data_IF_622512502213
#
_entry.id   IF_622512502213
#
_cell.length_a   1.000
_cell.length_b   1.000
_cell.length_c   1.000
_cell.angle_alpha   90.00
_cell.angle_beta   90.00
_cell.angle_gamma   90.00
#
_symmetry.space_group_name_H-M   'P 1'
#
loop_
_entity.id
_entity.type
_entity.pdbx_description
1 polymer ?
#
# COMPACT_ATOMS: atom_id res chain seq x y z
N UNK A 1 20.28 -47.03 25.08
CA UNK A 1 19.46 -45.92 25.45
C UNK A 1 20.30 -45.01 24.32
N UNK A 2 19.43 -44.39 23.46
CA UNK A 2 19.86 -43.49 22.43
C UNK A 2 19.31 -42.00 22.87
N UNK A 3 20.05 -41.62 23.30
CA UNK A 3 19.50 -40.11 23.76
C UNK A 3 19.59 -39.37 22.05
N UNK A 4 18.32 -38.64 21.68
CA UNK A 4 18.33 -37.64 20.57
C UNK A 4 18.11 -36.72 21.48
N UNK A 5 19.35 -36.19 21.23
CA UNK A 5 19.13 -34.33 21.21
C UNK A 5 18.55 -33.77 20.36
N UNK A 6 17.46 -33.23 20.48
CA UNK A 6 16.80 -32.17 19.55
C UNK A 6 17.86 -30.83 19.88
N UNK A 7 18.57 -30.63 18.42
CA UNK A 7 19.24 -29.32 18.39
C UNK A 7 18.10 -28.40 18.13
N UNK A 8 17.72 -27.63 19.04
CA UNK A 8 16.88 -26.58 18.43
C UNK A 8 17.31 -25.22 18.18
N UNK A 9 17.66 -25.22 16.54
CA UNK A 9 18.46 -23.71 16.42
C UNK A 9 17.66 -23.09 16.26
N UNK A 10 18.31 -21.90 16.88
CA UNK A 10 17.53 -20.26 17.68
C UNK A 10 17.27 -19.87 16.20
N UNK A 11 16.13 -19.10 16.10
CA UNK A 11 15.26 -18.71 15.28
C UNK A 11 16.30 -17.16 15.44
N UNK A 12 17.23 -17.05 14.01
CA UNK A 12 17.94 -15.35 14.07
C UNK A 12 17.37 -14.36 14.04
N UNK A 13 15.88 -14.59 14.07
CA UNK A 13 14.82 -13.34 14.14
C UNK A 13 15.44 -12.24 15.36
N UNK A 14 15.76 -11.15 14.57
CA UNK A 14 16.54 -10.14 15.95
C UNK A 14 14.82 -10.03 16.32
N UNK A 15 15.09 -9.02 17.72
CA UNK A 15 14.26 -8.60 18.17
C UNK A 15 13.46 -7.20 17.18
N UNK A 16 11.72 -6.84 17.58
CA UNK A 16 11.40 -6.32 16.99
C UNK A 16 11.89 -4.88 16.74
N UNK A 17 12.34 -4.13 17.62
CA UNK A 17 12.63 -3.09 18.06
C UNK A 17 14.51 -2.84 17.54
N UNK A 18 15.75 -3.81 17.58
CA UNK A 18 16.57 -4.11 16.54
C UNK A 18 16.23 -4.51 14.98
N UNK A 19 15.22 -4.98 14.52
CA UNK A 19 14.71 -5.03 12.90
C UNK A 19 13.92 -3.73 12.57
N UNK A 20 13.58 -2.63 13.35
CA UNK A 20 13.18 -0.96 13.26
C UNK A 20 14.47 -0.54 12.68
N UNK A 21 15.30 -0.24 13.85
CA UNK A 21 16.74 0.30 14.01
C UNK A 21 17.17 -0.20 12.67
N UNK A 22 17.48 -1.68 12.19
CA UNK A 22 17.90 -1.90 11.06
C UNK A 22 17.49 -1.47 9.34
N UNK A 23 16.32 -1.28 9.87
CA UNK A 23 15.17 -0.69 8.34
C UNK A 23 15.62 0.35 8.17
N UNK A 24 15.70 1.56 9.42
CA UNK A 24 15.95 2.98 9.67
C UNK A 24 16.66 3.14 8.71
N UNK A 25 18.01 2.63 9.25
CA UNK A 25 19.35 2.45 8.58
C UNK A 25 19.67 2.43 7.50
N UNK A 26 19.10 1.25 7.16
CA UNK A 26 19.31 1.17 5.58
C UNK A 26 18.80 2.30 4.65
N UNK A 27 17.07 2.61 4.89
CA UNK A 27 16.53 3.27 4.36
C UNK A 27 17.21 4.70 4.07
N UNK A 28 17.82 4.90 5.51
CA UNK A 28 18.07 6.78 5.82
C UNK A 28 19.58 6.29 4.91
N UNK A 29 20.53 5.50 5.27
CA UNK A 29 22.04 5.81 5.30
C UNK A 29 22.16 5.00 3.81
N UNK A 30 22.15 4.37 3.89
CA UNK A 30 22.20 2.77 2.95
C UNK A 30 21.88 2.59 1.63
N UNK A 31 20.50 2.86 0.88
CA UNK A 31 20.19 2.47 -0.01
C UNK A 31 20.73 3.76 -1.32
N UNK A 32 19.46 5.03 -0.46
CA UNK A 32 19.68 5.78 -1.62
C UNK A 32 20.49 7.15 -1.00
N UNK A 33 20.73 8.28 -1.68
CA UNK A 33 21.27 9.68 -0.56
C UNK A 33 20.50 10.53 -0.83
N UNK A 34 20.52 11.33 0.67
CA UNK A 34 19.16 12.19 0.64
C UNK A 34 19.31 13.46 0.07
N UNK A 35 19.53 13.52 -0.88
CA UNK A 35 19.28 14.78 -1.82
C UNK A 35 18.64 14.36 -2.91
N UNK A 36 18.25 12.79 -3.04
CA UNK A 36 17.09 12.00 -3.94
C UNK A 36 15.75 12.04 -3.68
N UNK A 37 15.18 12.30 -4.29
CA UNK A 37 13.49 12.46 -4.26
C UNK A 37 13.17 11.07 -4.23
N UNK A 38 13.80 9.98 -4.79
CA UNK A 38 13.23 8.14 -4.14
C UNK A 38 13.46 8.02 -2.64
N UNK A 39 14.79 8.90 -2.41
CA UNK A 39 15.10 8.60 -0.75
C UNK A 39 13.84 9.02 0.11
N UNK A 40 13.25 10.83 -0.22
CA UNK A 40 11.91 10.98 0.16
C UNK A 40 10.85 9.70 0.10
N UNK A 41 10.92 9.42 -0.86
CA UNK A 41 9.47 8.52 -0.58
C UNK A 41 9.52 7.18 0.09
N UNK A 42 11.08 6.59 -0.13
CA UNK A 42 11.39 5.57 0.17
C UNK A 42 11.11 5.54 2.30
N UNK A 43 11.74 7.14 2.49
CA UNK A 43 11.40 6.89 4.07
C UNK A 43 10.08 7.52 4.38
N UNK A 44 9.57 8.07 3.76
CA UNK A 44 8.18 8.60 3.80
C UNK A 44 7.35 7.45 4.11
N UNK A 45 7.91 6.41 3.11
CA UNK A 45 6.58 5.36 3.36
C UNK A 45 6.94 4.38 4.51
N UNK A 46 8.53 4.06 5.01
CA UNK A 46 8.80 3.59 6.12
C UNK A 46 7.96 4.19 7.15
N UNK A 47 8.42 5.58 7.34
CA UNK A 47 8.13 6.37 8.62
C UNK A 47 6.50 6.19 8.85
N UNK A 48 5.74 6.69 7.63
CA UNK A 48 4.44 6.94 7.74
C UNK A 48 3.72 5.58 8.21
N UNK A 49 4.11 4.14 7.80
CA UNK A 49 3.43 3.01 8.14
C UNK A 49 3.78 2.78 9.46
N UNK A 50 5.19 3.24 9.94
CA UNK A 50 5.77 2.94 11.67
C UNK A 50 4.26 4.04 12.70
N UNK A 51 4.08 5.27 12.02
CA UNK A 51 3.33 5.98 12.82
C UNK A 51 1.86 6.06 12.64
N UNK A 52 1.58 5.67 11.30
CA UNK A 52 -0.03 4.96 11.51
C UNK A 52 -0.37 3.67 11.56
N UNK A 53 0.71 2.50 12.49
CA UNK A 53 0.38 1.93 12.97
C UNK A 53 1.04 1.50 14.20
N UNK A 54 0.76 3.03 14.45
CA UNK A 54 1.57 3.03 16.07
C UNK A 54 2.24 2.21 16.75
N UNK A 55 4.03 1.87 16.17
CA UNK A 55 4.98 1.43 16.39
C UNK A 55 5.80 2.18 17.05
N UNK A 56 6.51 1.58 18.44
CA UNK A 56 7.27 2.09 19.28
C UNK A 56 8.39 1.95 18.41
N UNK A 57 9.14 3.20 17.91
CA UNK A 57 10.49 3.54 17.89
C UNK A 57 11.55 3.92 18.42
N UNK A 58 12.51 3.36 19.17
CA UNK A 58 13.80 3.61 20.23
C UNK A 58 13.89 5.26 19.36
N UNK A 59 14.40 6.31 20.36
CA UNK A 59 14.66 7.48 19.95
C UNK A 59 16.41 7.73 19.31
N UNK A 60 17.27 6.75 19.65
CA UNK A 60 18.10 6.20 19.06
C UNK A 60 18.02 5.73 17.50
N UNK A 61 17.00 5.14 16.96
CA UNK A 61 16.65 4.35 15.90
C UNK A 61 16.46 5.52 15.11
N UNK A 62 15.73 6.23 15.68
CA UNK A 62 14.98 7.37 14.97
C UNK A 62 16.04 8.88 14.67
N UNK A 63 17.13 8.86 15.30
CA UNK A 63 18.36 10.17 15.32
C UNK A 63 18.80 9.81 14.08
N UNK A 64 19.13 8.91 13.64
CA UNK A 64 19.68 8.57 12.17
C UNK A 64 18.77 9.64 10.91
N UNK A 65 17.64 10.10 11.11
CA UNK A 65 17.48 11.33 10.47
C UNK A 65 17.20 12.95 10.99
N UNK A 66 18.37 12.72 12.23
CA UNK A 66 18.56 14.59 12.99
C UNK A 66 18.80 15.20 11.78
N UNK A 67 20.49 14.89 11.40
CA UNK A 67 20.56 15.56 9.88
C UNK A 67 19.32 15.98 8.83
N UNK A 68 18.23 15.09 8.48
CA UNK A 68 17.37 15.53 7.63
C UNK A 68 16.56 16.53 8.22
N UNK A 69 16.45 16.24 9.36
CA UNK A 69 15.07 17.38 10.17
C UNK A 69 15.63 18.74 10.34
N UNK A 70 16.85 18.38 10.88
CA UNK A 70 17.53 19.79 11.51
C UNK A 70 17.22 20.98 10.00
N UNK A 71 17.73 20.42 8.32
CA UNK A 71 17.05 21.41 7.41
C UNK A 71 16.02 20.96 6.36
N UNK A 72 14.85 20.83 7.11
CA UNK A 72 13.83 20.07 6.59
C UNK A 72 13.04 21.48 6.12
N UNK A 73 13.23 22.37 7.08
CA UNK A 73 12.74 23.75 6.30
C UNK A 73 12.69 24.87 5.56
N UNK A 74 14.27 24.52 5.71
CA UNK A 74 15.25 25.30 4.62
C UNK A 74 15.37 24.19 2.94
N UNK A 75 15.42 23.15 3.17
CA UNK A 75 14.88 22.25 1.72
C UNK A 75 14.15 22.50 1.50
N UNK A 76 12.59 22.88 2.13
CA UNK A 76 11.10 23.11 1.75
C UNK A 76 11.19 24.36 1.00
N UNK A 77 12.03 25.66 1.59
CA UNK A 77 11.76 26.90 1.32
C UNK A 77 12.54 26.80 -0.04
N UNK A 78 13.74 26.33 -0.04
CA UNK A 78 14.40 25.88 -1.64
C UNK A 78 13.92 25.12 -2.43
N UNK A 79 13.01 24.36 -2.25
CA UNK A 79 12.29 23.03 -3.36
C UNK A 79 10.78 22.60 -2.96
N UNK A 80 10.32 23.80 -2.85
CA UNK A 80 8.80 23.75 -2.67
C UNK A 80 7.81 22.98 -3.45
N UNK A 81 8.21 22.16 -4.48
CA UNK A 81 7.61 21.32 -5.23
C UNK A 81 7.28 20.04 -4.71
N UNK A 82 8.16 19.92 -3.44
CA UNK A 82 8.34 18.27 -2.70
C UNK A 82 8.08 18.84 -1.45
N UNK A 83 7.05 19.32 -1.34
CA UNK A 83 6.68 20.04 -0.06
C UNK A 83 5.75 19.09 1.01
N UNK A 84 4.60 18.33 -0.20
CA UNK A 84 4.28 16.96 0.55
C UNK A 84 5.19 16.08 1.08
N UNK A 85 6.07 15.60 0.50
CA UNK A 85 7.06 14.44 0.61
C UNK A 85 7.60 14.75 2.01
N UNK A 86 8.33 16.48 1.89
CA UNK A 86 8.93 16.81 2.80
C UNK A 86 7.92 16.99 4.58
N UNK A 87 6.92 17.59 4.13
CA UNK A 87 5.90 17.58 5.04
C UNK A 87 5.63 16.29 5.90
N UNK A 88 5.63 15.33 4.93
CA UNK A 88 4.84 14.11 5.13
C UNK A 88 6.15 13.18 6.61
N UNK A 89 7.61 13.41 5.73
CA UNK A 89 8.68 13.09 7.16
C UNK A 89 8.61 13.91 8.10
N UNK A 90 8.80 14.99 8.15
CA UNK A 90 8.85 15.93 9.38
C UNK A 90 7.54 15.49 10.15
N UNK A 91 6.36 15.85 9.89
CA UNK A 91 5.46 15.06 10.46
C UNK A 91 5.08 13.86 11.65
N UNK A 92 5.95 13.08 10.68
CA UNK A 92 6.01 11.36 11.00
C UNK A 92 7.52 11.29 11.92
N UNK A 93 8.44 11.74 11.47
CA UNK A 93 9.25 11.75 12.64
C UNK A 93 9.06 12.23 13.78
N UNK A 94 8.57 13.35 14.32
CA UNK A 94 7.86 14.81 15.29
C UNK A 94 6.86 13.35 15.95
N UNK A 95 5.52 13.01 14.74
CA UNK A 95 4.66 11.78 15.82
C UNK A 95 5.38 10.84 16.24
N UNK A 96 6.38 10.39 15.62
CA UNK A 96 7.15 9.00 16.08
C UNK A 96 8.11 9.61 17.42
N UNK A 97 8.01 10.47 18.38
CA UNK A 97 8.90 11.32 19.23
C UNK A 97 10.18 11.61 19.25
N UNK A 98 10.46 12.49 17.63
CA UNK A 98 11.82 13.24 17.55
C UNK A 98 11.36 14.46 18.06
N UNK A 99 12.03 15.50 18.88
CA UNK A 99 11.77 15.81 19.54
C UNK A 99 12.09 17.60 18.61
N UNK A 100 10.85 18.53 18.46
CA UNK A 100 11.39 19.47 17.80
C UNK A 100 9.52 20.26 17.63
N UNK A 101 9.87 21.25 16.85
CA UNK A 101 8.66 22.14 16.17
C UNK A 101 8.46 22.41 14.41
N UNK A 102 9.63 21.68 13.87
CA UNK A 102 9.69 22.02 12.58
C UNK A 102 8.86 21.73 11.40
N UNK A 103 8.08 21.10 11.84
CA UNK A 103 7.19 20.40 10.73
C UNK A 103 5.81 21.22 11.33
N UNK A 104 5.97 22.19 12.36
CA UNK A 104 5.13 23.34 12.25
C UNK A 104 5.24 24.44 11.48
N UNK A 105 6.54 24.88 11.25
CA UNK A 105 7.20 25.75 10.72
C UNK A 105 6.91 26.13 9.49
N UNK A 106 7.23 24.10 9.01
CA UNK A 106 7.13 23.97 7.73
C UNK A 106 5.59 24.19 7.00
N UNK A 107 4.43 23.69 8.15
CA UNK A 107 3.11 23.78 7.98
C UNK A 107 2.53 25.12 7.44
N UNK A 108 3.55 26.14 8.42
CA UNK A 108 3.32 27.85 8.30
C UNK A 108 3.73 28.38 6.97
N UNK A 109 4.73 27.62 6.76
CA UNK A 109 5.74 28.27 5.25
C UNK A 109 4.57 27.81 4.11
N UNK A 110 4.32 26.70 4.20
CA UNK A 110 3.48 26.34 3.08
C UNK A 110 1.91 26.85 3.15
N UNK A 111 1.67 27.28 3.71
CA UNK A 111 0.25 27.90 4.12
C UNK A 111 0.54 29.12 3.40
N UNK A 112 1.55 30.15 4.09
CA UNK A 112 1.99 31.33 3.43
C UNK A 112 1.89 31.66 1.74
N UNK A 113 3.14 30.58 1.67
CA UNK A 113 3.12 30.59 -0.16
C UNK A 113 1.99 29.92 -0.67
N UNK A 114 0.97 29.53 -0.12
CA UNK A 114 -0.20 29.05 -1.31
C UNK A 114 0.51 27.46 -1.92
N UNK A 115 1.49 26.84 -1.42
CA UNK A 115 1.51 25.47 -1.93
C UNK A 115 0.52 24.92 -2.53
N UNK A 116 -0.66 24.47 -1.94
CA UNK A 116 -1.58 23.63 -1.63
C UNK A 116 -2.35 24.21 -2.80
N UNK A 117 -2.43 25.61 -3.32
CA UNK A 117 -3.02 26.08 -4.53
C UNK A 117 -2.58 25.49 -5.96
N UNK A 118 -1.24 25.05 -6.27
CA UNK A 118 -1.05 24.17 -7.02
C UNK A 118 -1.35 23.05 -7.45
N UNK A 119 -2.41 21.97 -6.76
CA UNK A 119 -2.49 20.89 -6.61
C UNK A 119 -3.43 20.81 -8.23
N UNK A 120 -2.82 19.54 -8.77
CA UNK A 120 -3.55 19.00 -9.99
C UNK A 120 -4.88 18.63 -9.73
N UNK A 121 -4.95 18.08 -8.53
CA UNK A 121 -6.12 16.78 -8.72
C UNK A 121 -6.10 16.69 -7.31
N UNK A 122 -7.68 16.46 -7.05
CA UNK A 122 -8.53 16.32 -6.18
C UNK A 122 -7.98 15.08 -4.85
N UNK A 123 -7.18 13.81 -5.12
CA UNK A 123 -6.34 13.23 -4.29
C UNK A 123 -5.27 13.62 -3.64
N UNK A 124 -4.82 15.02 -4.49
CA UNK A 124 -3.38 15.77 -3.84
C UNK A 124 -3.96 16.68 -3.18
N UNK A 125 -4.67 17.32 -3.29
CA UNK A 125 -6.01 18.41 -2.74
C UNK A 125 -6.09 17.60 -1.27
N UNK A 126 -6.46 16.17 -1.20
CA UNK A 126 -6.92 15.37 -0.23
C UNK A 126 -5.26 15.05 1.04
N UNK A 127 -4.47 14.74 -0.26
CA UNK A 127 -3.20 14.45 0.73
C UNK A 127 -2.57 15.76 1.43
N UNK A 128 -2.40 17.05 0.93
CA UNK A 128 -2.50 18.08 1.12
C UNK A 128 -2.71 18.77 2.62
N UNK A 129 -4.46 18.76 2.18
CA UNK A 129 -5.34 18.45 3.41
C UNK A 129 -4.68 18.01 4.75
N UNK A 130 -4.47 17.10 4.68
CA UNK A 130 -4.41 15.74 5.38
C UNK A 130 -3.24 16.27 6.35
N UNK A 131 -2.34 16.21 5.66
CA UNK A 131 -0.45 16.73 5.82
C UNK A 131 -0.51 17.66 7.01
N UNK A 132 -1.10 19.14 7.03
CA UNK A 132 -1.37 20.67 6.91
C UNK A 132 -2.26 20.28 7.86
N UNK A 133 -3.62 19.44 8.02
CA UNK A 133 -4.28 19.52 9.24
C UNK A 133 -3.82 19.00 10.01
N UNK A 134 -2.95 18.14 10.26
CA UNK A 134 -1.73 17.56 11.54
C UNK A 134 -0.97 18.62 12.36
N UNK A 135 -1.28 20.01 11.94
CA UNK A 135 -1.09 21.07 12.55
C UNK A 135 -2.20 22.33 12.66
N UNK A 136 -3.37 21.55 12.65
CA UNK A 136 -4.76 22.26 12.73
C UNK A 136 -4.92 24.06 11.13
N UNK A 137 -4.23 23.22 10.27
CA UNK A 137 -4.25 23.73 9.27
C UNK A 137 -5.24 23.65 7.71
N UNK A 138 -6.27 23.54 7.67
CA UNK A 138 -7.06 23.27 6.41
C UNK A 138 -6.72 24.06 4.98
N UNK A 139 -5.86 23.59 4.10
CA UNK A 139 -5.30 24.70 3.27
C UNK A 139 -6.11 24.79 1.87
N UNK A 140 -7.00 23.73 1.92
CA UNK A 140 -7.69 23.49 0.83
C UNK A 140 -9.26 24.41 1.01
N UNK A 141 -9.73 24.36 2.20
CA UNK A 141 -11.34 25.17 2.47
C UNK A 141 -12.38 24.60 1.31
N UNK A 142 -12.11 23.77 0.44
CA UNK A 142 -13.39 23.04 -0.41
C UNK A 142 -14.21 22.23 0.50
N UNK A 143 -15.30 22.69 0.13
CA UNK A 143 -16.24 21.91 1.18
C UNK A 143 -16.71 20.21 0.62
N UNK A 144 -16.52 20.66 -0.50
CA UNK A 144 -17.08 19.58 -1.56
C UNK A 144 -15.67 18.54 -1.98
N UNK A 145 -14.68 19.09 -1.60
CA UNK A 145 -13.58 17.84 -1.95
C UNK A 145 -14.09 16.40 -1.61
N UNK A 146 -14.53 15.83 -0.08
CA UNK A 146 -14.95 15.31 -0.11
C UNK A 146 -15.74 14.18 -0.52
N UNK A 147 -16.82 14.72 -0.93
CA UNK A 147 -17.76 14.11 -2.08
C UNK A 147 -17.38 13.70 -3.36
N UNK A 148 -16.32 14.53 -3.74
CA UNK A 148 -16.09 14.46 -5.25
C UNK A 148 -15.13 13.38 -5.03
N UNK A 149 -14.33 12.69 -3.93
CA UNK A 149 -13.51 12.17 -3.72
C UNK A 149 -14.26 10.31 -3.70
N UNK A 150 -15.89 10.92 -2.76
CA UNK A 150 -16.54 9.67 -2.45
C UNK A 150 -17.11 9.60 -3.88
N UNK A 151 -17.64 10.20 -4.64
CA UNK A 151 -18.37 10.03 -6.12
C UNK A 151 -17.44 9.17 -6.72
N UNK A 152 -16.19 9.48 -6.94
CA UNK A 152 -15.00 9.00 -7.35
C UNK A 152 -14.95 7.57 -7.00
N UNK A 153 -14.96 7.28 -6.04
CA UNK A 153 -14.75 5.49 -5.15
C UNK A 153 -15.87 4.84 -5.03
N UNK A 154 -17.12 5.81 -5.66
CA UNK A 154 -18.58 4.67 -6.21
C UNK A 154 -18.78 4.85 -7.61
N UNK A 155 -17.78 4.72 -8.29
CA UNK A 155 -17.72 4.65 -9.92
C UNK A 155 -17.84 2.81 -9.62
N UNK A 156 -18.46 1.92 -9.54
CA UNK A 156 -17.71 0.38 -9.05
C UNK A 156 -17.94 0.04 -10.80
N UNK A 157 -18.58 0.78 -11.54
CA UNK A 157 -18.28 0.24 -13.19
C UNK A 157 -16.27 0.31 -14.00
N UNK A 158 -15.75 1.89 -12.74
CA UNK A 158 -14.30 1.52 -12.87
C UNK A 158 -13.53 0.60 -12.94
N UNK A 159 -14.13 -0.12 -11.75
CA UNK A 159 -12.96 -0.96 -10.71
C UNK A 159 -13.83 -2.41 -11.29
N UNK A 160 -14.44 -2.60 -11.54
CA UNK A 160 -14.89 -4.17 -12.38
C UNK A 160 -13.79 -4.20 -13.95
N UNK A 161 -13.10 -2.99 -13.92
CA UNK A 161 -11.80 -3.31 -15.32
C UNK A 161 -10.75 -2.81 -14.69
N UNK A 162 -9.94 -3.99 -15.17
CA UNK A 162 -8.49 -4.13 -14.93
C UNK A 162 -7.99 -2.18 -15.15
N UNK A 163 -7.83 -1.30 -14.03
CA UNK A 163 -7.09 0.17 -14.47
C UNK A 163 -6.41 -0.10 -12.83
N UNK A 164 -4.80 -0.62 -12.86
CA UNK A 164 -4.11 -0.33 -11.83
C UNK A 164 -3.80 0.99 -11.12
N UNK A 165 -3.51 2.21 -11.95
CA UNK A 165 -3.65 3.47 -11.66
C UNK A 165 -5.18 3.97 -10.81
N UNK A 166 -6.38 3.34 -11.35
CA UNK A 166 -7.38 3.96 -10.60
C UNK A 166 -7.38 3.19 -9.19
N UNK A 167 -7.06 2.07 -9.26
CA UNK A 167 -6.94 1.28 -7.82
C UNK A 167 -6.04 1.44 -6.98
N UNK A 168 -5.37 2.05 -6.95
CA UNK A 168 -4.30 2.75 -6.11
C UNK A 168 -4.88 3.95 -6.09
N UNK A 169 -5.67 4.86 -6.79
CA UNK A 169 -6.32 6.23 -6.56
C UNK A 169 -7.35 5.80 -5.27
N UNK A 170 -8.20 5.10 -5.39
CA UNK A 170 -8.96 4.35 -4.89
C UNK A 170 -8.73 4.02 -3.15
N UNK A 171 -7.28 3.62 -2.86
CA UNK A 171 -6.90 2.81 -2.02
C UNK A 171 -6.24 4.35 -0.91
N UNK A 172 -5.27 5.29 -1.72
CA UNK A 172 -5.27 6.50 -1.61
C UNK A 172 -6.47 7.50 -0.98
N UNK A 173 -7.61 7.46 -1.37
CA UNK A 173 -8.73 8.06 -0.94
C UNK A 173 -8.88 7.68 0.01
N UNK A 174 -9.48 6.46 0.29
CA UNK A 174 -9.44 5.76 1.57
C UNK A 174 -8.90 6.06 2.79
N UNK A 175 -7.29 6.06 2.46
CA UNK A 175 -6.05 6.31 3.48
C UNK A 175 -6.77 7.91 3.73
N UNK A 176 -6.62 8.76 3.28
CA UNK A 176 -6.99 10.57 3.43
C UNK A 176 -8.53 10.55 4.18
N UNK A 177 -9.29 10.26 3.66
CA UNK A 177 -10.57 10.26 4.07
C UNK A 177 -10.27 9.73 5.83
N UNK A 178 -9.91 8.49 5.65
CA UNK A 178 -9.85 7.74 7.61
C UNK A 178 -8.82 8.18 7.91
N UNK A 179 -8.04 9.31 7.71
CA UNK A 179 -6.75 9.36 8.23
C UNK A 179 -5.74 8.55 9.03
N UNK A 180 -5.50 7.50 7.56
CA UNK A 180 -4.91 6.82 8.06
C UNK A 180 -5.26 5.57 9.01
N UNK A 181 -6.54 5.12 8.91
CA UNK A 181 -7.37 4.57 9.68
C UNK A 181 -7.50 4.85 11.60
N UNK A 182 -7.70 6.41 11.64
CA UNK A 182 -7.58 7.12 12.42
C UNK A 182 -9.33 7.24 12.91
N UNK A 183 -10.05 7.49 12.10
CA UNK A 183 -10.91 7.56 11.90
C UNK A 183 -12.22 6.95 10.92
N UNK A 184 -13.46 6.93 11.03
CA UNK A 184 -14.33 6.29 10.28
C UNK A 184 -14.14 6.86 8.65
N UNK A 185 -14.32 6.38 7.19
CA UNK A 185 -13.91 7.26 6.24
C UNK A 185 -14.98 7.84 6.11
N UNK A 186 -16.51 7.01 6.44
CA UNK A 186 -18.20 7.39 6.04
C UNK A 186 -18.15 6.91 4.10
N UNK A 187 -17.60 5.95 3.79
CA UNK A 187 -17.66 5.18 2.45
C UNK A 187 -19.11 4.85 2.11
N UNK A 188 -19.74 4.99 1.46
CA UNK A 188 -21.20 4.38 0.62
C UNK A 188 -20.62 3.30 -0.02
N UNK A 189 -21.92 2.41 0.19
CA UNK A 189 -21.85 0.86 -0.42
C UNK A 189 -20.74 0.52 -1.71
N UNK A 190 -21.76 1.44 -2.43
CA UNK A 190 -20.65 1.70 -3.92
C UNK A 190 -18.96 1.75 -4.29
N UNK A 191 -18.84 2.35 -2.68
CA UNK A 191 -17.12 2.39 -2.41
C UNK A 191 -17.16 1.19 -2.10
N UNK A 192 -17.66 0.57 -1.14
CA UNK A 192 -16.92 -0.73 -0.58
C UNK A 192 -16.97 -2.41 -2.17
N UNK A 193 -18.20 -1.59 -2.79
CA UNK A 193 -18.41 -2.65 -3.87
C UNK A 193 -17.00 -2.05 -5.00
N UNK A 194 -16.12 -1.25 -4.61
CA UNK A 194 -15.56 -1.16 -5.65
C UNK A 194 -14.11 -1.31 -4.82
N UNK A 195 -14.21 -1.48 -3.92
CA UNK A 195 -12.67 -2.22 -3.07
C UNK A 195 -12.62 -3.36 -3.46
N UNK A 196 -13.61 -4.29 -3.29
CA UNK A 196 -13.94 -5.69 -3.59
C UNK A 196 -13.37 -6.26 -5.21
N UNK A 197 -13.93 -4.92 -5.91
CA UNK A 197 -14.19 -5.27 -7.36
C UNK A 197 -12.03 -5.24 -8.00
N UNK A 198 -11.59 -4.10 -7.36
CA UNK A 198 -10.29 -3.70 -7.35
C UNK A 198 -9.62 -5.18 -6.51
N UNK A 199 -10.36 -5.36 -5.84
CA UNK A 199 -9.77 -6.47 -4.51
C UNK A 199 -9.17 -8.17 -5.20
N UNK A 200 -10.68 -7.99 -6.41
CA UNK A 200 -10.78 -9.78 -7.20
C UNK A 200 -9.65 -9.09 -8.30
N UNK A 201 -10.08 -8.08 -8.84
CA UNK A 201 -9.08 -7.79 -9.82
C UNK A 201 -7.28 -8.11 -9.48
N UNK A 202 -6.87 -7.32 -9.00
CA UNK A 202 -5.62 -7.43 -8.11
C UNK A 202 -4.86 -9.03 -7.13
N UNK A 203 -6.07 -9.85 -7.00
CA UNK A 203 -6.07 -11.48 -6.83
C UNK A 203 -5.81 -12.25 -8.01
N UNK A 204 -6.58 -11.74 -9.05
CA UNK A 204 -6.16 -12.32 -10.21
C UNK A 204 -4.95 -12.07 -10.78
N UNK A 205 -4.60 -11.12 -10.65
CA UNK A 205 -3.50 -9.99 -11.37
C UNK A 205 -2.15 -11.04 -10.33
N UNK A 206 -2.41 -11.59 -9.15
CA UNK A 206 -1.23 -11.93 -8.25
C UNK A 206 -0.31 -10.47 -7.75
N UNK A 207 -1.19 -9.28 -7.72
CA UNK A 207 -1.03 -8.68 -7.59
C UNK A 207 -0.44 -8.24 -6.20
N UNK A 208 0.30 -8.55 -5.06
CA UNK A 208 0.28 -8.16 -3.72
C UNK A 208 0.97 -7.46 -2.92
N UNK A 209 1.20 -6.02 -4.02
CA UNK A 209 1.44 -4.77 -3.38
C UNK A 209 -0.42 -3.99 -3.21
N UNK A 210 -0.88 -3.85 -4.24
CA UNK A 210 -2.06 -3.41 -4.76
C UNK A 210 -3.13 -4.19 -3.63
N UNK A 211 -3.25 -6.09 -3.60
CA UNK A 211 -4.30 -5.94 -2.68
C UNK A 211 -4.20 -5.87 -1.24
N UNK A 212 -2.94 -5.84 -1.02
CA UNK A 212 -2.44 -5.25 0.94
C UNK A 212 -2.96 -4.11 0.79
N UNK A 213 -2.81 -3.43 0.15
CA UNK A 213 -3.41 -1.78 -0.05
C UNK A 213 -4.71 -1.91 0.15
N UNK A 214 -5.54 -2.45 -0.64
CA UNK A 214 -7.04 -3.01 -0.92
C UNK A 214 -7.59 -3.54 0.54
N UNK A 215 -6.96 -4.45 1.11
CA UNK A 215 -7.39 -5.20 2.44
C UNK A 215 -6.96 -3.91 3.37
N UNK A 216 -5.86 -3.26 3.44
CA UNK A 216 -5.94 -1.85 4.45
C UNK A 216 -6.88 -1.10 4.19
N UNK A 217 -7.00 -0.70 3.27
CA UNK A 217 -8.43 0.03 2.96
C UNK A 217 -9.69 -0.42 3.53
N UNK A 218 -9.95 -1.60 3.14
CA UNK A 218 -11.47 -2.13 3.79
C UNK A 218 -11.51 -2.21 5.39
N UNK A 219 -10.27 -2.86 5.88
CA UNK A 219 -9.83 -2.38 7.35
C UNK A 219 -10.29 -1.46 8.18
N UNK A 220 -9.48 -0.16 7.24
CA UNK A 220 -10.04 1.30 7.92
C UNK A 220 -11.08 1.74 7.72
N UNK A 221 -12.19 1.28 6.70
CA UNK A 221 -13.75 1.05 6.57
C UNK A 221 -14.60 0.34 7.12
N UNK A 222 -13.69 -0.03 8.54
CA UNK A 222 -14.23 -1.24 9.31
C UNK A 222 -14.98 -2.30 8.57
N UNK A 223 -14.28 -2.78 7.07
CA UNK A 223 -14.50 -4.21 6.80
C UNK A 223 -13.61 -5.18 6.76
N UNK A 224 -14.26 -6.42 7.08
CA UNK A 224 -13.21 -7.57 6.96
C UNK A 224 -12.96 -8.35 5.55
N UNK A 225 -11.76 -7.97 4.87
CA UNK A 225 -11.70 -8.31 4.01
C UNK A 225 -11.30 -9.83 3.56
N UNK A 226 -11.99 -10.43 2.38
CA UNK A 226 -11.74 -11.76 2.24
C UNK A 226 -10.57 -12.41 2.93
N UNK A 227 -10.82 -13.59 3.69
CA UNK A 227 -9.65 -14.23 4.41
C UNK A 227 -8.42 -15.21 3.78
N UNK A 228 -9.23 -15.38 2.45
CA UNK A 228 -8.32 -16.38 0.99
C UNK A 228 -7.02 -15.19 0.98
N UNK A 229 -7.79 -13.82 0.64
CA UNK A 229 -7.15 -12.61 0.36
C UNK A 229 -5.69 -12.23 1.18
N UNK A 230 -6.35 -12.02 2.48
CA UNK A 230 -5.29 -12.53 4.35
C UNK A 230 -4.50 -13.39 3.51
N UNK A 231 -4.91 -14.48 3.74
CA UNK A 231 -3.96 -15.90 3.97
C UNK A 231 -2.98 -15.68 2.76
N UNK A 232 -3.47 -15.60 1.38
CA UNK A 232 -2.17 -15.35 0.94
C UNK A 232 -1.23 -14.35 0.78
N UNK A 233 -1.64 -13.15 1.49
CA UNK A 233 -0.87 -12.18 1.91
C UNK A 233 -0.08 -12.38 2.53
N UNK A 234 -0.50 -13.19 3.80
CA UNK A 234 0.44 -13.51 4.49
C UNK A 234 1.76 -14.62 3.89
N UNK A 235 1.31 -15.03 3.25
CA UNK A 235 2.32 -16.47 2.74
C UNK A 235 3.29 -15.67 2.05
N UNK A 236 2.79 -15.10 1.11
CA UNK A 236 4.06 -13.81 0.11
C UNK A 236 4.41 -12.86 0.98
N UNK A 237 3.73 -12.24 2.07
CA UNK A 237 4.57 -11.70 2.82
C UNK A 237 5.96 -12.74 3.83
N UNK A 238 5.68 -13.90 4.13
CA UNK A 238 6.53 -15.08 4.43
C UNK A 238 7.28 -15.31 3.45
N UNK A 239 7.16 -15.23 2.37
CA UNK A 239 7.60 -15.83 0.75
C UNK A 239 8.54 -14.79 0.45
N UNK A 240 9.41 -13.53 1.07
CA UNK A 240 10.10 -12.73 1.34
C UNK A 240 11.79 -12.76 1.51
N UNK A 241 12.56 -12.59 0.73
CA UNK A 241 13.99 -13.12 0.84
C UNK A 241 14.69 -11.54 1.23
N UNK A 242 15.69 -11.37 2.03
CA UNK A 242 16.71 -10.45 2.38
C UNK A 242 17.59 -10.40 2.05
N UNK A 243 18.06 -9.94 1.32
CA UNK A 243 20.14 -9.78 0.92
C UNK A 243 20.23 -8.80 1.37
N UNK A 244 21.51 -8.62 1.67
CA UNK A 244 21.90 -7.70 2.43
C UNK A 244 23.98 -7.64 2.09
N UNK A 245 24.04 -6.56 1.69
CA UNK A 245 25.75 -6.23 1.31
C UNK A 245 26.09 -5.32 0.42
N UNK A 246 26.96 -4.41 0.55
CA UNK A 246 27.32 -3.48 0.46
C UNK A 246 27.17 -2.86 -1.54
N UNK A 247 26.99 -4.03 -2.33
CA UNK A 247 26.77 -4.17 -3.76
C UNK A 247 25.54 -4.73 -3.82
N UNK A 248 24.84 -4.86 -3.58
CA UNK A 248 23.41 -5.23 -3.89
C UNK A 248 22.36 -3.98 -4.37
N UNK A 249 21.75 -5.15 -5.75
CA UNK A 249 21.15 -3.50 -6.03
C UNK A 249 19.67 -3.28 -5.66
N UNK A 250 19.01 -1.92 -6.10
CA UNK A 250 18.32 -1.57 -5.64
C UNK A 250 16.88 -1.73 -6.19
N UNK A 251 17.15 -1.95 -7.56
CA UNK A 251 15.72 -2.76 -8.31
C UNK A 251 15.42 -3.66 -7.62
N UNK A 252 14.33 -3.69 -6.77
CA UNK A 252 13.98 -4.52 -5.50
C UNK A 252 12.62 -4.42 -5.30
N UNK A 253 11.52 -5.45 -4.58
CA UNK A 253 10.24 -4.88 -4.56
C UNK A 253 10.30 -4.16 -2.67
N UNK A 254 11.09 -3.37 -2.84
CA UNK A 254 10.50 -2.77 -1.43
C UNK A 254 9.57 -2.35 -1.00
N UNK A 255 8.66 -1.55 -1.85
CA UNK A 255 7.54 -0.69 -1.87
C UNK A 255 6.35 -2.37 -1.34
N UNK A 256 6.47 -3.17 -2.27
CA UNK A 256 5.70 -4.29 -1.94
C UNK A 256 5.99 -5.01 -0.60
N UNK A 257 7.09 -5.27 -0.29
CA UNK A 257 7.68 -5.67 1.18
C UNK A 257 7.12 -5.13 2.44
N UNK A 258 7.30 -3.63 2.05
CA UNK A 258 6.66 -2.48 3.55
C UNK A 258 5.44 -2.81 3.39
N UNK A 259 4.16 -2.33 2.35
CA UNK A 259 2.67 -2.86 2.17
C UNK A 259 2.37 -3.58 2.96
N UNK A 260 2.83 -5.19 2.70
CA UNK A 260 3.04 -6.17 2.64
C UNK A 260 2.71 -6.52 4.51
N UNK A 261 4.01 -5.67 5.17
CA UNK A 261 3.83 -5.56 6.34
C UNK A 261 3.24 -5.00 7.36
N UNK A 262 2.63 -3.95 6.16
CA UNK A 262 1.64 -2.74 7.20
C UNK A 262 0.10 -3.61 7.19
N UNK A 263 0.34 -4.14 5.98
CA UNK A 263 -1.04 -5.09 6.31
C UNK A 263 -1.12 -6.24 7.38
N UNK A 264 0.01 -6.82 7.81
CA UNK A 264 -0.30 -7.73 9.10
C UNK A 264 -0.23 -7.13 9.98
N UNK A 265 0.57 -5.56 10.26
CA UNK A 265 0.37 -4.41 11.47
C UNK A 265 -1.33 -4.40 11.25
N UNK A 266 -1.95 -3.77 10.72
CA UNK A 266 -3.61 -3.74 10.50
C UNK A 266 -3.91 -4.97 10.92
N UNK A 267 -3.58 -6.50 10.27
CA UNK A 267 -4.49 -7.43 10.51
C UNK A 267 -4.37 -8.00 12.05
N UNK A 268 -2.87 -7.63 12.78
CA UNK A 268 -2.95 -8.21 14.21
C UNK A 268 -1.53 -9.05 13.77
N UNK A 269 -0.77 -9.06 12.95
CA UNK A 269 0.52 -9.72 12.17
C UNK A 269 1.36 -9.62 12.94
N UNK A 270 2.29 -10.04 12.81
CA UNK A 270 4.03 -9.89 13.39
C UNK A 270 4.44 -9.13 11.94
N UNK A 271 5.46 -7.97 12.29
CA UNK A 271 5.67 -6.90 11.48
C UNK A 271 7.37 -7.60 11.26
N UNK A 272 7.61 -7.12 10.03
CA UNK A 272 9.24 -7.30 9.35
C UNK A 272 9.65 -8.42 10.23
N UNK A 273 9.41 -9.71 9.75
CA UNK A 273 9.88 -11.05 10.35
C UNK A 273 10.59 -11.48 9.20
N UNK A 274 11.70 -11.20 8.83
CA UNK A 274 12.70 -11.07 8.13
C UNK A 274 14.20 -11.19 8.98
N UNK A 275 15.36 -11.93 8.57
CA UNK A 275 16.64 -11.10 8.82
C UNK A 275 16.79 -9.96 8.40
N UNK A 276 17.22 -9.22 9.08
CA UNK A 276 17.66 -7.62 8.33
C UNK A 276 18.98 -7.26 9.22
N UNK A 277 20.14 -6.37 8.31
CA UNK A 277 20.93 -5.93 8.99
C UNK A 277 20.99 -4.50 8.98
N UNK A 278 21.76 -3.86 9.56
CA UNK A 278 21.60 -2.10 10.03
C UNK A 278 23.08 -1.69 8.22
N UNK A 279 22.37 -2.35 6.89
CA UNK A 279 23.31 -1.82 6.05
C UNK A 279 22.35 -2.23 4.63
N UNK A 280 23.22 -1.86 3.55
CA UNK A 280 22.44 -1.94 2.66
C UNK A 280 22.14 -2.94 1.95
N UNK A 281 20.40 -3.46 2.49
CA UNK A 281 19.41 -4.38 2.15
C UNK A 281 18.84 -4.65 0.79
N UNK A 282 18.34 -5.23 0.28
CA UNK A 282 17.64 -5.70 -1.12
C UNK A 282 16.31 -6.96 -0.59
N UNK A 283 15.13 -6.32 -1.25
CA UNK A 283 14.06 -6.82 -0.82
C UNK A 283 13.20 -8.04 -2.24
N UNK A 284 13.67 -9.21 -2.28
CA UNK A 284 12.88 -9.99 -3.05
C UNK A 284 11.78 -10.99 -2.51
N UNK A 285 10.84 -10.64 -3.21
CA UNK A 285 9.30 -11.70 -3.67
C UNK A 285 9.91 -13.08 -4.56
N UNK A 286 9.19 -13.97 -3.66
CA UNK A 286 9.21 -15.33 -4.52
C UNK A 286 8.81 -14.98 -5.72
N UNK A 287 9.21 -15.98 -6.89
CA UNK A 287 8.80 -16.04 -8.25
C UNK A 287 7.44 -16.27 -8.08
N UNK A 288 6.49 -15.70 -8.85
CA UNK A 288 5.11 -15.94 -8.94
C UNK A 288 4.84 -16.30 -10.61
N UNK A 289 3.87 -17.58 -10.70
CA UNK A 289 3.23 -17.80 -11.54
C UNK A 289 2.51 -16.82 -12.69
N UNK A 290 2.27 -17.10 -14.42
CA UNK A 290 1.68 -15.99 -14.89
C UNK A 290 0.42 -15.60 -14.25
N UNK A 291 -0.03 -14.55 -14.40
CA UNK A 291 -1.32 -13.92 -14.05
C UNK A 291 -2.17 -14.53 -14.82
N UNK A 292 -3.54 -15.20 -13.85
CA UNK A 292 -4.73 -15.62 -14.65
C UNK A 292 -5.73 -14.73 -15.22
N UNK A 293 -5.49 -13.55 -14.64
CA UNK A 293 -6.01 -12.14 -15.23
C UNK A 293 -5.71 -12.38 -17.03
N UNK A 294 -4.26 -12.37 -16.83
CA UNK A 294 -3.65 -12.08 -18.44
C UNK A 294 -4.92 -12.99 -19.16
N UNK A 295 -4.85 -14.41 -18.81
CA UNK A 295 -5.09 -15.64 -19.59
C UNK A 295 -6.81 -15.62 -19.97
N UNK A 296 -7.28 -15.63 -18.29
CA UNK A 296 -8.71 -14.94 -18.57
C UNK A 296 -9.31 -13.97 -19.69
N UNK A 297 -8.82 -12.60 -19.47
CA UNK A 297 -8.71 -11.48 -20.18
C UNK A 297 -8.54 -12.11 -21.99
N UNK A 298 -7.44 -13.23 -22.39
CA UNK A 298 -7.34 -13.12 -23.94
C UNK A 298 -8.43 -14.64 -23.94
N UNK A 299 -8.73 -14.95 -23.22
CA UNK A 299 -10.33 -15.91 -23.26
C UNK A 299 -10.79 -15.31 -23.62
N UNK A 300 -11.58 -14.59 -22.49
CA UNK A 300 -12.83 -13.38 -23.01
C UNK A 300 -12.72 -12.83 -24.30
N UNK A 301 -11.32 -12.26 -24.71
CA UNK A 301 -11.35 -11.47 -25.66
C UNK A 301 -11.52 -12.23 -26.97
N UNK A 302 -11.19 -13.52 -27.15
CA UNK A 302 -11.10 -14.42 -28.22
C UNK A 302 -12.52 -14.93 -28.48
N UNK A 303 -13.64 -14.65 -27.53
CA UNK A 303 -14.78 -15.28 -27.84
C UNK A 303 -16.13 -14.18 -28.03
N UNK A 304 -15.57 -13.18 -28.68
CA UNK A 304 -16.16 -12.18 -29.11
C UNK A 304 -17.80 -11.88 -28.50
N UNK A 305 -18.93 -12.11 -29.32
CA UNK A 305 -20.08 -12.24 -29.04
C UNK A 305 -20.65 -13.65 -28.68
N UNK A 306 -19.77 -14.34 -27.93
CA UNK A 306 -20.08 -15.17 -26.77
C UNK A 306 -19.95 -15.42 -25.58
N UNK A 307 -19.48 -14.29 -25.50
CA UNK A 307 -19.05 -13.97 -23.87
C UNK A 307 -20.86 -13.08 -23.37
N UNK A 308 -20.65 -13.35 -21.85
CA UNK A 308 -21.70 -13.32 -21.20
C UNK A 308 -21.44 -12.61 -20.03
N UNK A 309 -22.45 -11.92 -19.24
CA UNK A 309 -22.01 -11.59 -17.93
C UNK A 309 -22.44 -12.50 -16.57
N UNK A 310 -23.32 -13.44 -17.17
CA UNK A 310 -23.43 -14.53 -16.24
C UNK A 310 -22.13 -15.21 -15.99
N UNK A 311 -21.65 -15.42 -14.87
CA UNK A 311 -20.74 -16.35 -14.58
C UNK A 311 -20.91 -17.62 -14.46
N UNK A 312 -21.82 -18.12 -13.63
CA UNK A 312 -22.03 -19.87 -13.98
C UNK A 312 -22.21 -20.09 -15.77
N UNK A 313 -22.32 -19.72 -16.67
CA UNK A 313 -22.82 -19.84 -17.81
C UNK A 313 -20.94 -19.66 -18.49
N UNK A 314 -20.52 -18.89 -18.18
CA UNK A 314 -19.10 -18.61 -18.45
C UNK A 314 -18.01 -19.42 -17.86
N UNK A 315 -18.08 -19.42 -16.61
CA UNK A 315 -17.08 -20.48 -15.93
C UNK A 315 -16.63 -21.53 -16.90
N UNK A 316 -17.96 -22.56 -17.38
CA UNK A 316 -17.46 -24.09 -18.52
C UNK A 316 -16.75 -23.58 -19.76
N UNK A 317 -16.66 -22.06 -20.26
CA UNK A 317 -16.57 -21.74 -21.26
C UNK A 317 -15.62 -21.14 -21.55
N UNK A 318 -14.75 -20.44 -20.40
CA UNK A 318 -13.38 -20.28 -20.33
C UNK A 318 -12.40 -21.27 -19.33
N UNK A 319 -12.99 -22.23 -18.98
CA UNK A 319 -12.32 -23.03 -17.98
C UNK A 319 -11.23 -23.66 -19.35
N UNK A 320 -11.66 -24.16 -20.51
CA UNK A 320 -10.91 -25.21 -21.58
C UNK A 320 -10.05 -24.52 -22.27
N UNK A 321 -9.94 -23.05 -22.00
CA UNK A 321 -8.69 -22.02 -22.69
C UNK A 321 -7.53 -21.74 -21.83
N UNK A 322 -7.80 -22.00 -19.95
CA UNK A 322 -7.25 -21.73 -19.33
C UNK A 322 -6.08 -22.61 -18.66
N UNK A 323 -4.90 -22.13 -18.10
CA UNK A 323 -4.08 -23.35 -17.23
C UNK A 323 -4.78 -24.15 -16.00
N UNK A 324 -4.16 -24.76 -15.32
CA UNK A 324 -4.77 -25.24 -14.48
C UNK A 324 -4.81 -24.33 -13.32
N UNK A 325 -3.79 -23.22 -13.36
CA UNK A 325 -3.26 -22.74 -12.45
C UNK A 325 -4.11 -21.45 -12.48
N UNK A 326 -4.56 -21.41 -13.69
CA UNK A 326 -5.39 -20.05 -13.71
C UNK A 326 -6.72 -20.32 -13.81
N UNK A 327 -7.33 -21.45 -13.67
CA UNK A 327 -8.49 -21.89 -13.45
C UNK A 327 -8.82 -21.95 -11.88
N UNK A 328 -7.26 -22.76 -11.12
CA UNK A 328 -7.93 -23.05 -9.44
C UNK A 328 -7.61 -21.49 -8.96
N UNK A 329 -7.35 -20.72 -9.64
CA UNK A 329 -7.41 -19.05 -8.86
C UNK A 329 -8.13 -18.56 -9.30
N UNK A 330 -9.17 -18.66 -10.03
CA UNK A 330 -10.17 -17.95 -10.82
C UNK A 330 -11.62 -18.65 -9.76
N UNK A 331 -11.38 -20.16 -9.59
CA UNK A 331 -12.31 -20.50 -8.89
C UNK A 331 -12.42 -20.38 -7.25
N UNK A 332 -11.04 -20.30 -6.72
CA UNK A 332 -10.96 -19.09 -5.69
C UNK A 332 -11.16 -17.80 -5.17
N UNK A 333 -11.08 -17.48 -6.49
CA UNK A 333 -11.43 -16.01 -6.78
C UNK A 333 -12.96 -15.89 -6.62
N UNK A 334 -13.69 -16.90 -7.05
CA UNK A 334 -15.00 -16.84 -7.43
C UNK A 334 -16.25 -17.10 -5.85
N UNK A 335 -15.35 -17.93 -5.29
CA UNK A 335 -15.60 -18.33 -3.77
C UNK A 335 -15.33 -17.50 -2.67
N UNK A 336 -14.15 -16.43 -3.17
CA UNK A 336 -13.84 -15.95 -1.81
C UNK A 336 -14.73 -14.37 -1.61
N UNK A 337 -15.62 -14.13 -2.50
CA UNK A 337 -16.32 -13.17 -2.82
C UNK A 337 -17.95 -13.20 -3.01
N UNK A 338 -18.86 -13.02 -2.37
CA UNK A 338 -20.59 -12.60 -2.74
C UNK A 338 -20.34 -11.91 -3.86
N UNK A 339 -19.73 -10.59 -4.21
CA UNK A 339 -19.48 -9.59 -5.20
C UNK A 339 -19.01 -10.23 -6.52
N UNK A 340 -18.47 -11.16 -6.70
CA UNK A 340 -17.83 -12.09 -7.84
C UNK A 340 -18.43 -11.88 -8.70
N UNK A 341 -19.89 -12.35 -8.60
CA UNK A 341 -21.13 -12.03 -10.05
C UNK A 341 -21.13 -10.86 -10.41
N UNK A 342 -21.52 -9.84 -9.69
CA UNK A 342 -21.38 -8.86 -10.09
C UNK A 342 -20.22 -8.42 -10.81
N UNK A 343 -18.58 -8.25 -9.91
CA UNK A 343 -17.53 -8.27 -11.26
C UNK A 343 -17.59 -9.07 -12.20
N UNK A 344 -18.07 -9.89 -12.27
CA UNK A 344 -17.41 -10.62 -13.60
C UNK A 344 -18.61 -10.41 -14.54
N UNK A 345 -19.76 -9.53 -14.30
CA UNK A 345 -20.89 -9.05 -15.33
C UNK A 345 -19.97 -7.85 -16.07
N UNK A 346 -19.42 -6.77 -15.13
CA UNK A 346 -18.81 -5.79 -15.42
C UNK A 346 -17.49 -5.90 -16.43
N UNK A 347 -16.92 -7.14 -15.81
CA UNK A 347 -15.26 -7.40 -16.50
C UNK A 347 -15.52 -8.07 -18.08
N UNK A 348 -16.49 -8.80 -18.09
CA UNK A 348 -16.91 -9.98 -19.53
C UNK A 348 -17.33 -8.58 -20.36
N UNK A 349 -17.70 -7.65 -20.22
CA UNK A 349 -18.12 -6.50 -21.19
C UNK A 349 -19.43 -7.19 -21.98
N UNK A 350 -19.97 -8.39 -21.43
CA UNK A 350 -21.03 -8.72 -22.46
C UNK A 350 -22.21 -7.74 -22.83
N UNK A 351 -22.57 -7.64 -24.08
CA UNK A 351 -23.59 -6.49 -25.06
C UNK A 351 -23.39 -5.53 -24.86
N UNK A 352 -22.14 -4.81 -24.81
CA UNK A 352 -22.16 -3.67 -24.29
C UNK A 352 -21.03 -3.41 -26.39
N UNK A 353 -21.94 -2.62 -27.34
CA UNK A 353 -21.34 -2.52 -28.58
C UNK A 353 -22.14 -0.88 -28.26
#
# INVERSE_FOLDING_TARGET
MNNIVQLTVPSRILPLEARLGALLACFAEHRRTGDDVFWLKENAELLNILECTGQEVPAEALAIHAGFYANAHDRLTFFPQYYRFLLSLALDLEALGMPGNEAARMVEFARREGLAEAELSDLQRAEARRLMGRRGVDPIRDPGLDDRLRAFTSRTATFQLPNKKAAYELTHIVYYLSEYGRRPPDLPQEALDSLHFAGLTAFLDQNADLLAEICIALRHAGQVPPAVWTAWLEAETMGFTVESGPGVALSDNYHEFLICNWHQAVTGGPLFRKPVAPGRMRFDRAARPRTALREISQAMLAMEEGRSGDWERMRARVAPHLSEEARDLLEVAAQSSALFGAYFEGFARAGRS
#
